data_IF_026697705334
#
_entry.id   IF_026697705334
#
_cell.length_a   1.000
_cell.length_b   1.000
_cell.length_c   1.000
_cell.angle_alpha   90.00
_cell.angle_beta   90.00
_cell.angle_gamma   90.00
#
_symmetry.space_group_name_H-M   'P 1'
#
loop_
_entity.id
_entity.type
_entity.pdbx_description
1 polymer ?
#
# COMPACT_ATOMS: atom_id res chain seq x y z
N UNK A 1 21.76 3.18 7.51
CA UNK A 1 19.86 3.71 7.33
C UNK A 1 19.73 3.09 9.49
N UNK A 2 19.92 4.01 9.79
CA UNK A 2 18.96 3.61 11.16
C UNK A 2 17.76 3.04 11.35
N UNK A 3 17.32 2.77 12.43
CA UNK A 3 16.13 2.73 12.68
C UNK A 3 14.91 3.81 12.41
N UNK A 4 16.00 5.03 13.05
CA UNK A 4 14.79 6.11 13.20
C UNK A 4 14.51 6.52 11.44
N UNK A 5 15.91 6.44 10.53
CA UNK A 5 15.94 7.03 8.85
C UNK A 5 14.55 6.30 8.51
N UNK A 6 14.68 4.96 8.76
CA UNK A 6 13.33 3.91 8.48
C UNK A 6 11.95 4.30 8.86
N UNK A 7 11.78 5.08 10.08
CA UNK A 7 10.36 5.26 10.54
C UNK A 7 10.31 6.28 9.62
N UNK A 8 10.78 7.02 9.49
CA UNK A 8 11.02 8.43 8.72
C UNK A 8 10.86 8.09 7.44
N UNK A 9 11.13 7.18 6.95
CA UNK A 9 10.79 7.06 5.21
C UNK A 9 9.69 6.20 5.34
N UNK A 10 9.44 5.66 6.05
CA UNK A 10 7.51 4.89 5.86
C UNK A 10 6.80 5.36 5.70
N UNK A 11 6.92 6.47 7.36
CA UNK A 11 6.02 7.98 7.60
C UNK A 11 5.65 8.64 6.32
N UNK A 12 6.90 9.16 5.74
CA UNK A 12 6.77 10.19 4.28
C UNK A 12 6.24 9.24 3.23
N UNK A 13 6.34 7.52 3.38
CA UNK A 13 5.57 6.47 2.27
C UNK A 13 4.06 6.52 2.66
N UNK A 14 3.41 6.85 3.65
CA UNK A 14 2.06 6.61 3.38
C UNK A 14 1.43 7.95 3.38
N UNK A 15 2.72 9.52 3.74
CA UNK A 15 1.78 10.80 3.62
C UNK A 15 1.70 11.18 2.35
N UNK A 16 2.59 10.39 1.27
CA UNK A 16 2.49 10.38 -0.31
C UNK A 16 1.38 9.87 -0.76
N UNK A 17 0.85 8.87 -0.24
CA UNK A 17 0.23 7.78 -0.62
C UNK A 17 -1.24 8.55 -0.26
N UNK A 18 -1.31 9.15 0.85
CA UNK A 18 -2.58 10.10 1.09
C UNK A 18 -2.53 11.54 0.90
N UNK A 19 -1.60 11.80 0.30
CA UNK A 19 -1.96 12.97 -0.27
C UNK A 19 -2.25 12.93 -1.75
N UNK A 20 -2.04 11.51 -2.19
CA UNK A 20 -2.03 11.29 -3.57
C UNK A 20 -0.95 11.15 -4.73
N UNK A 21 0.00 12.05 -3.88
CA UNK A 21 1.25 12.29 -3.97
C UNK A 21 1.94 10.98 -4.52
N UNK A 22 1.58 10.89 -5.91
CA UNK A 22 2.35 9.30 -6.58
C UNK A 22 3.63 9.24 -7.43
N UNK A 23 4.12 10.50 -7.61
CA UNK A 23 5.34 10.76 -8.02
C UNK A 23 6.51 10.83 -7.05
N UNK A 24 5.91 11.13 -5.60
CA UNK A 24 6.51 11.88 -4.56
C UNK A 24 6.35 10.10 -4.05
N UNK A 25 5.84 9.12 -3.94
CA UNK A 25 5.28 7.88 -3.57
C UNK A 25 6.53 6.97 -4.34
N UNK A 26 6.62 6.92 -5.55
CA UNK A 26 7.56 6.12 -6.34
C UNK A 26 8.74 6.65 -6.51
N UNK A 27 9.19 7.65 -6.08
CA UNK A 27 10.18 8.46 -5.65
C UNK A 27 11.18 7.44 -4.48
N UNK A 28 10.34 6.93 -3.68
CA UNK A 28 10.50 6.60 -2.18
C UNK A 28 10.78 5.15 -2.11
N UNK A 29 10.68 4.39 -3.28
CA UNK A 29 11.22 2.97 -3.87
C UNK A 29 12.53 2.60 -4.63
N UNK A 30 12.90 1.39 -4.30
CA UNK A 30 14.02 1.14 -5.50
C UNK A 30 13.63 0.96 -6.68
N UNK A 31 14.83 1.41 -8.30
CA UNK A 31 14.28 1.06 -9.39
C UNK A 31 13.73 -0.45 -9.53
N UNK A 32 14.56 -1.35 -8.79
CA UNK A 32 14.03 -2.74 -8.85
C UNK A 32 12.74 -3.48 -7.66
N UNK A 33 12.47 -2.60 -6.84
CA UNK A 33 11.69 -2.48 -5.75
C UNK A 33 10.63 -4.04 -5.99
N UNK A 34 10.20 -4.92 -5.55
CA UNK A 34 9.76 -6.16 -5.71
C UNK A 34 7.96 -5.57 -4.57
N UNK A 35 7.24 -6.23 -5.11
CA UNK A 35 5.62 -5.87 -5.02
C UNK A 35 5.12 -6.92 -5.04
N UNK A 36 5.24 -7.66 -3.51
CA UNK A 36 4.24 -8.93 -3.76
C UNK A 36 2.58 -8.29 -3.37
N UNK A 37 2.07 -9.22 -3.69
CA UNK A 37 0.79 -8.20 -4.27
C UNK A 37 -0.45 -9.45 -3.18
N UNK A 38 -0.93 -8.87 -2.58
CA UNK A 38 -1.41 -9.91 -1.88
C UNK A 38 -2.83 -9.90 -2.66
N UNK A 39 -2.88 -11.96 -2.28
CA UNK A 39 -4.04 -12.28 -3.38
C UNK A 39 -3.61 -12.01 -4.62
N UNK A 40 -2.35 -11.85 -5.15
CA UNK A 40 -1.77 -11.86 -6.56
C UNK A 40 -0.15 -12.68 -6.79
N UNK A 41 0.35 -12.43 -7.43
CA UNK A 41 1.20 -12.66 -7.59
C UNK A 41 2.70 -11.52 -7.31
N UNK A 42 4.03 -11.65 -7.66
CA UNK A 42 4.86 -10.86 -7.59
C UNK A 42 5.37 -9.73 -8.71
N UNK A 43 5.52 -8.42 -8.64
CA UNK A 43 5.93 -8.25 -9.92
C UNK A 43 7.12 -7.15 -9.19
N UNK A 44 8.20 -6.43 -10.44
CA UNK A 44 9.13 -6.35 -9.84
C UNK A 44 9.61 -4.61 -11.01
N UNK A 45 9.97 -3.70 -10.10
CA UNK A 45 10.52 -2.77 -10.98
C UNK A 45 9.27 -1.19 -9.95
N UNK A 46 9.51 -0.41 -10.06
CA UNK A 46 9.48 0.53 -10.03
C UNK A 46 8.11 0.90 -11.57
N UNK A 47 8.17 0.97 -12.36
CA UNK A 47 7.37 0.79 -14.16
C UNK A 47 6.14 -0.26 -13.76
N UNK A 48 6.14 -1.37 -13.48
CA UNK A 48 5.08 -2.35 -12.85
C UNK A 48 4.55 -1.38 -11.84
N UNK A 49 5.22 -1.06 -10.39
CA UNK A 49 4.67 0.04 -9.36
C UNK A 49 3.65 1.27 -10.10
N UNK A 50 4.48 1.74 -10.78
CA UNK A 50 3.37 2.58 -11.38
C UNK A 50 1.89 2.17 -12.17
N UNK A 51 1.86 1.38 -12.81
CA UNK A 51 0.82 0.35 -13.38
C UNK A 51 -0.78 0.09 -12.35
N UNK A 52 0.34 -0.70 -11.26
CA UNK A 52 -0.46 -1.06 -10.08
C UNK A 52 -1.16 -0.07 -9.49
N UNK A 53 -0.42 1.10 -9.23
CA UNK A 53 -1.48 2.40 -8.62
C UNK A 53 -2.01 3.09 -9.93
N UNK A 54 -1.68 3.25 -10.70
CA UNK A 54 -2.82 3.58 -11.45
C UNK A 54 -4.09 2.83 -11.61
N UNK A 55 -3.85 1.47 -11.96
CA UNK A 55 -5.20 0.60 -12.09
C UNK A 55 -6.10 0.80 -10.84
N UNK A 56 -5.06 0.59 -9.10
CA UNK A 56 -5.68 1.09 -8.19
C UNK A 56 -6.76 2.51 -7.82
N UNK A 57 -6.17 3.30 -8.62
CA UNK A 57 -6.80 4.67 -8.39
C UNK A 57 -8.06 4.87 -9.22
N UNK A 58 -8.10 4.13 -10.21
CA UNK A 58 -9.31 4.02 -11.00
C UNK A 58 -10.37 3.44 -10.55
N UNK A 59 -9.92 2.36 -9.33
CA UNK A 59 -11.49 1.30 -8.87
C UNK A 59 -11.35 2.22 -7.33
N UNK A 60 -10.38 2.42 -6.96
CA UNK A 60 -10.55 3.19 -5.65
C UNK A 60 -10.38 4.28 -5.16
N UNK A 61 -10.70 4.92 -4.04
CA UNK A 61 -10.11 6.19 -4.11
C UNK A 61 -10.22 5.46 -2.03
N UNK A 62 -8.84 5.60 -1.37
CA UNK A 62 -8.72 5.43 -0.03
C UNK A 62 -7.89 5.88 0.07
N UNK A 63 -8.00 6.55 2.39
CA UNK A 63 -7.12 7.16 2.93
C UNK A 63 -6.90 6.23 4.31
N UNK A 64 -5.62 6.10 4.48
CA UNK A 64 -5.16 5.42 5.66
C UNK A 64 -5.47 5.96 6.65
N UNK A 65 -5.88 5.70 7.73
CA UNK A 65 -5.95 6.10 9.00
C UNK A 65 -5.48 5.23 9.88
N UNK A 66 -5.01 5.61 11.72
CA UNK A 66 -4.56 4.86 12.56
C UNK A 66 -3.10 4.43 11.89
N UNK A 67 -2.08 4.76 11.47
CA UNK A 67 -1.23 4.16 11.21
C UNK A 67 -0.54 4.62 12.07
N UNK A 68 0.43 2.90 12.39
CA UNK A 68 1.38 2.63 13.09
C UNK A 68 2.26 1.99 12.91
N UNK A 69 3.63 2.83 12.40
CA UNK A 69 5.08 2.23 11.56
C UNK A 69 5.69 1.51 13.22
N UNK A 70 6.53 0.52 12.73
CA UNK A 70 7.51 -0.54 13.20
C UNK A 70 8.60 -0.82 12.80
N UNK A 71 10.16 -0.37 12.87
CA UNK A 71 10.86 -0.74 12.40
C UNK A 71 11.97 -1.56 13.19
N UNK A 72 12.81 -2.78 12.51
CA UNK A 72 13.88 -3.33 13.20
C UNK A 72 14.90 -2.55 13.51
N UNK A 73 15.98 -3.00 15.01
CA UNK A 73 17.05 -1.91 15.06
C UNK A 73 17.75 -1.90 14.17
N UNK A 74 18.09 -3.12 13.05
CA UNK A 74 19.12 -2.58 11.94
C UNK A 74 18.46 -1.62 10.73
N UNK A 75 17.00 -1.42 10.48
CA UNK A 75 16.25 -0.43 9.77
C UNK A 75 16.70 -1.05 8.85
N UNK A 76 16.77 -1.85 8.09
CA UNK A 76 16.32 -2.74 7.19
C UNK A 76 15.07 -3.59 6.97
N UNK A 77 14.45 -3.50 7.98
CA UNK A 77 12.69 -4.25 7.78
C UNK A 77 11.87 -2.97 8.02
N UNK A 78 11.12 -2.93 8.21
CA UNK A 78 10.15 -2.47 8.44
C UNK A 78 8.40 -2.97 8.55
N UNK A 79 7.50 -2.46 9.37
CA UNK A 79 6.29 -2.67 8.64
C UNK A 79 5.24 -1.91 9.30
N UNK A 80 3.71 -1.78 9.01
CA UNK A 80 2.89 -0.56 9.37
C UNK A 80 1.67 -1.74 9.72
N UNK A 81 0.66 -1.11 10.33
CA UNK A 81 -0.88 -1.57 10.59
C UNK A 81 -1.40 -0.57 10.42
N UNK A 82 -2.90 -0.09 9.89
CA UNK A 82 -3.26 0.93 9.36
C UNK A 82 -5.21 0.67 9.41
N UNK A 83 -5.77 1.46 8.97
CA UNK A 83 -7.33 1.16 8.86
C UNK A 83 -7.27 1.94 7.72
N UNK A 84 -7.81 1.09 6.51
CA UNK A 84 -8.92 1.64 5.63
C UNK A 84 -9.33 2.45 4.96
N UNK A 85 -10.03 3.76 4.70
CA UNK A 85 -11.37 4.21 4.80
C UNK A 85 -11.18 4.46 3.12
N UNK A 86 -12.21 3.20 2.54
CA UNK A 86 -12.26 3.82 1.27
C UNK A 86 -13.30 3.73 0.07
N UNK A 87 -13.75 3.90 -0.72
CA UNK A 87 -14.93 4.12 -1.81
C UNK A 87 -14.56 2.78 -3.16
N UNK A 88 -15.25 2.64 -3.43
CA UNK A 88 -15.25 1.30 -4.52
C UNK A 88 -15.91 2.43 -5.47
N UNK A 89 -15.37 3.01 -6.31
CA UNK A 89 -15.02 3.83 -7.51
C UNK A 89 -15.57 2.75 -8.90
N UNK A 90 -15.05 2.07 -9.33
CA UNK A 90 -15.15 1.54 -10.48
C UNK A 90 -14.71 0.11 -10.90
N UNK A 91 -15.91 -0.98 -11.14
CA UNK A 91 -15.25 -2.49 -10.80
C UNK A 91 -13.88 -2.90 -11.12
N UNK A 92 -13.49 -3.26 -10.81
CA UNK A 92 -11.85 -4.01 -10.90
C UNK A 92 -11.99 -5.67 -11.26
N UNK A 93 -11.46 -6.09 -12.03
CA UNK A 93 -11.33 -7.07 -12.75
C UNK A 93 -12.01 -8.38 -11.72
N UNK A 94 -12.67 -9.50 -11.53
CA UNK A 94 -13.15 -10.33 -11.31
C UNK A 94 -13.89 -10.27 -9.85
N UNK A 95 -14.34 -9.03 -9.55
CA UNK A 95 -14.80 -8.01 -8.35
C UNK A 95 -16.81 -7.86 -8.65
N UNK A 96 -16.95 -7.90 -7.46
CA UNK A 96 -18.29 -7.35 -7.83
C UNK A 96 -18.60 -5.98 -8.30
N UNK A 97 -19.77 -5.61 -8.90
CA UNK A 97 -19.86 -4.08 -9.15
C UNK A 97 -19.30 -3.26 -8.67
N UNK A 98 -19.23 -2.21 -9.49
CA UNK A 98 -19.05 -0.98 -7.95
C UNK A 98 -20.00 0.15 -7.96
N UNK A 99 -20.07 0.67 -7.07
CA UNK A 99 -21.62 1.26 -6.87
C UNK A 99 -21.28 2.57 -6.01
N UNK A 100 -20.57 2.89 -6.10
CA UNK A 100 -19.78 3.86 -4.43
C UNK A 100 -19.85 3.50 -3.49
N UNK A 101 -19.48 2.05 -2.98
CA UNK A 101 -19.82 1.61 -1.67
C UNK A 101 -18.18 1.72 -1.06
N UNK A 102 -19.10 2.18 0.30
CA UNK A 102 -17.52 2.72 1.41
C UNK A 102 -17.38 1.48 1.78
N UNK A 103 -16.12 1.19 2.05
CA UNK A 103 -15.95 0.50 3.51
C UNK A 103 -14.53 0.68 4.53
N UNK A 104 -14.13 0.52 5.37
CA UNK A 104 -13.46 0.13 6.59
C UNK A 104 -12.85 -1.04 7.04
N UNK A 105 -11.71 -1.06 6.55
CA UNK A 105 -10.79 -2.35 6.32
C UNK A 105 -9.74 -2.41 7.02
N UNK A 106 -9.24 -2.99 8.18
CA UNK A 106 -7.91 -2.81 9.01
C UNK A 106 -7.03 -3.54 7.80
N UNK A 107 -5.84 -3.21 7.63
CA UNK A 107 -4.71 -4.02 7.01
C UNK A 107 -3.60 -3.59 7.41
N UNK A 108 -2.49 -4.30 7.04
CA UNK A 108 -0.92 -4.16 7.48
C UNK A 108 -0.22 -4.16 6.15
N UNK A 109 1.66 -4.13 6.46
CA UNK A 109 1.98 -4.17 5.47
C UNK A 109 3.87 -4.61 5.77
N UNK A 110 4.61 -5.42 5.35
CA UNK A 110 5.35 -5.47 5.43
C UNK A 110 6.44 -4.81 4.45
N UNK A 111 8.05 -4.05 4.76
CA UNK A 111 8.83 -3.92 3.74
C UNK A 111 10.20 -4.04 3.97
N UNK A 112 11.43 -4.56 2.94
CA UNK A 112 12.21 -4.14 3.01
C UNK A 112 12.88 -3.17 2.95
N UNK A 113 14.44 -2.50 3.00
CA UNK A 113 14.82 -1.50 3.10
C UNK A 113 15.96 -1.61 2.50
N UNK A 114 16.52 -0.75 1.37
CA UNK A 114 17.88 -0.51 0.93
C UNK A 114 18.33 0.83 0.57
N UNK A 115 19.50 1.01 0.69
CA UNK A 115 20.28 2.35 0.30
C UNK A 115 18.96 3.45 0.62
N UNK A 116 18.21 3.55 1.91
CA UNK A 116 17.23 4.82 2.41
C UNK A 116 16.09 4.74 1.17
N UNK A 117 15.76 3.44 0.63
CA UNK A 117 14.94 3.43 -0.10
C UNK A 117 13.91 2.23 -0.06
N UNK A 118 12.67 1.96 -0.28
CA UNK A 118 11.64 0.83 0.13
C UNK A 118 12.58 -0.41 -1.00
N UNK A 119 12.86 -1.62 -0.34
CA UNK A 119 12.81 -2.25 -1.44
C UNK A 119 12.29 -3.23 -1.96
N UNK A 120 11.26 -3.84 -0.86
CA UNK A 120 10.19 -4.31 -1.03
C UNK A 120 9.20 -3.76 -0.21
N UNK A 121 7.89 -4.74 -1.30
CA UNK A 121 6.43 -4.07 -0.06
C UNK A 121 5.57 -5.14 -0.18
N UNK A 122 4.89 -5.98 0.47
CA UNK A 122 3.74 -6.90 0.62
C UNK A 122 2.88 -6.12 1.97
N UNK A 123 1.62 -6.13 1.15
CA UNK A 123 -0.02 -5.83 1.72
C UNK A 123 -0.75 -6.83 2.10
N UNK A 124 -1.44 -6.92 3.46
CA UNK A 124 -1.90 -7.87 3.69
C UNK A 124 -3.34 -7.11 3.77
N UNK A 125 -4.24 -7.62 3.92
CA UNK A 125 -5.95 -6.98 3.63
C UNK A 125 -6.98 -8.44 4.07
N UNK A 126 -8.15 -8.79 4.85
CA UNK A 126 -8.93 -9.62 4.50
C UNK A 126 -9.91 -9.15 3.55
N UNK A 127 -10.08 -10.36 2.60
CA UNK A 127 -10.90 -10.47 1.23
C UNK A 127 -12.25 -10.08 1.44
N UNK A 128 -12.20 -11.58 2.57
CA UNK A 128 -13.28 -11.97 2.55
C UNK A 128 -14.61 -10.67 3.06
N UNK A 129 -13.69 -9.79 4.12
CA UNK A 129 -14.51 -8.73 4.75
C UNK A 129 -14.78 -7.51 4.02
N UNK A 130 -13.83 -7.61 3.15
CA UNK A 130 -13.73 -6.22 2.21
C UNK A 130 -15.01 -7.02 1.16
N UNK A 131 -14.81 -8.14 0.26
CA UNK A 131 -16.46 -8.81 -0.24
C UNK A 131 -18.29 -8.22 0.77
N UNK A 132 -17.65 -8.63 1.61
CA UNK A 132 -19.02 -8.76 2.28
C UNK A 132 -19.61 -7.13 3.29
N UNK A 133 -18.67 -6.06 2.86
CA UNK A 133 -19.08 -4.95 2.79
C UNK A 133 -19.59 -4.12 1.73
N UNK A 134 -18.55 -4.91 0.39
CA UNK A 134 -19.19 -4.49 -0.82
C UNK A 134 -20.51 -4.99 -1.33
N UNK A 135 -20.46 -5.99 -1.38
CA UNK A 135 -22.02 -7.13 -1.87
C UNK A 135 -22.99 -6.53 -1.63
N UNK A 136 -23.62 -5.65 -0.77
CA UNK A 136 -24.80 -4.96 -0.91
C UNK A 136 -25.10 -3.63 -1.18
#
# INVERSE_FOLDING_TARGET
MTQQDTLDLIGRYYAAFNAGDREGFLALLTDDVIHDINQGGREIGRDAFRRFLERMDRSYAEQLKDIVIMAHESGSRAAAEFIVHGTYLNTDEGLPEAKGQTYILPAGAFFEVRNGKVSRISNYYNLEDWLKQVAG
#
